data_IF_637849416720
#
_entry.id   IF_637849416720
#
_cell.length_a   1.000
_cell.length_b   1.000
_cell.length_c   1.000
_cell.angle_alpha   90.00
_cell.angle_beta   90.00
_cell.angle_gamma   90.00
#
_symmetry.space_group_name_H-M   'P 1'
#
loop_
_entity.id
_entity.type
_entity.pdbx_description
1 polymer ?
#
# COMPACT_ATOMS: atom_id res chain seq x y z
N UNK A 1 -20.80 -48.82 8.60
CA UNK A 1 -20.09 -47.43 9.07
C UNK A 1 -19.01 -46.84 8.50
N UNK A 2 -18.74 -46.64 7.53
CA UNK A 2 -17.80 -46.01 6.93
C UNK A 2 -17.99 -45.15 5.85
N UNK A 3 -18.49 -43.79 6.42
CA UNK A 3 -19.36 -42.71 5.09
C UNK A 3 -18.93 -41.35 5.69
N UNK A 4 -17.78 -41.41 6.37
CA UNK A 4 -17.73 -39.80 6.79
C UNK A 4 -16.27 -39.65 6.79
N UNK A 5 -15.27 -40.15 6.33
CA UNK A 5 -13.65 -40.28 5.86
C UNK A 5 -13.63 -39.30 4.35
N UNK A 6 -14.23 -39.62 3.73
CA UNK A 6 -14.10 -39.30 2.23
C UNK A 6 -14.36 -37.61 2.05
N UNK A 7 -15.89 -36.91 2.48
CA UNK A 7 -16.53 -35.55 2.50
C UNK A 7 -14.94 -34.28 2.88
N UNK A 8 -14.95 -35.31 4.17
CA UNK A 8 -13.22 -34.33 5.36
C UNK A 8 -12.14 -34.10 4.49
N UNK A 9 -12.04 -35.48 3.92
CA UNK A 9 -11.08 -35.98 2.56
C UNK A 9 -10.11 -34.80 1.23
N UNK A 10 -11.61 -34.78 1.22
CA UNK A 10 -12.27 -33.76 -0.20
C UNK A 10 -12.02 -32.32 0.43
N UNK A 11 -12.87 -32.30 1.53
CA UNK A 11 -12.47 -30.94 2.04
C UNK A 11 -11.07 -30.24 1.96
N UNK A 12 -10.25 -31.08 2.94
CA UNK A 12 -9.00 -30.65 3.13
C UNK A 12 -7.98 -30.87 2.18
N UNK A 13 -8.52 -31.42 0.93
CA UNK A 13 -7.39 -31.58 -0.64
C UNK A 13 -8.17 -29.67 -1.46
N UNK A 14 -9.30 -29.55 -1.06
CA UNK A 14 -9.92 -28.49 -1.63
C UNK A 14 -8.75 -27.24 -1.03
N UNK A 15 -8.91 -27.25 0.44
CA UNK A 15 -8.52 -26.08 1.46
C UNK A 15 -6.71 -25.94 0.72
N UNK A 16 -5.88 -27.60 1.12
CA UNK A 16 -5.03 -26.99 0.53
C UNK A 16 -4.42 -27.02 -0.53
N UNK A 17 -5.36 -27.11 -1.70
CA UNK A 17 -5.28 -26.57 -3.24
C UNK A 17 -4.76 -25.07 -2.81
N UNK A 18 -6.16 -24.32 -2.61
CA UNK A 18 -6.06 -23.01 -2.65
C UNK A 18 -4.78 -22.57 -1.83
N UNK A 19 -4.44 -23.03 -0.69
CA UNK A 19 -3.06 -22.57 -0.27
C UNK A 19 -1.92 -22.87 -1.46
N UNK A 20 -2.06 -23.53 -1.99
CA UNK A 20 -1.15 -24.08 -2.93
C UNK A 20 -0.92 -22.99 -4.32
N UNK A 21 -2.52 -22.87 -4.86
CA UNK A 21 -2.43 -22.01 -5.88
C UNK A 21 -2.74 -20.86 -5.62
N UNK A 22 -3.31 -20.02 -4.85
CA UNK A 22 -2.77 -18.79 -4.55
C UNK A 22 -1.71 -18.58 -4.19
N UNK A 23 -0.73 -17.29 -4.77
CA UNK A 23 0.82 -17.61 -4.38
C UNK A 23 -0.05 -16.73 -3.18
N UNK A 24 0.89 -17.31 -1.80
CA UNK A 24 0.66 -15.80 -0.63
C UNK A 24 1.53 -14.61 -1.68
N UNK A 25 0.40 -14.26 -1.24
CA UNK A 25 0.89 -12.46 -2.56
C UNK A 25 1.47 -11.87 -1.24
N UNK A 26 3.03 -12.07 -1.21
CA UNK A 26 3.69 -11.46 -0.52
C UNK A 26 3.77 -9.74 -0.56
N UNK A 27 3.16 -9.54 0.40
CA UNK A 27 2.91 -8.10 0.83
C UNK A 27 4.01 -7.59 1.35
N UNK A 28 4.86 -7.23 0.27
CA UNK A 28 6.21 -5.89 0.58
C UNK A 28 5.07 -4.74 1.25
N UNK A 29 5.68 -4.65 2.44
CA UNK A 29 4.57 -3.84 3.12
C UNK A 29 5.90 -2.87 3.78
N UNK A 30 5.65 -1.33 2.90
CA UNK A 30 6.70 -0.31 3.19
C UNK A 30 5.88 0.65 3.76
N UNK A 31 6.39 0.99 5.13
CA UNK A 31 5.75 2.05 6.46
C UNK A 31 5.63 3.45 5.75
N UNK A 32 6.44 3.69 5.19
CA UNK A 32 6.51 5.24 3.61
C UNK A 32 5.07 5.31 3.11
N UNK A 33 5.23 4.12 2.87
CA UNK A 33 3.88 3.55 1.55
C UNK A 33 2.57 3.58 1.99
N UNK A 34 2.90 3.03 3.23
CA UNK A 34 1.69 2.70 4.07
C UNK A 34 0.81 4.40 4.68
N UNK A 35 1.62 5.12 4.94
CA UNK A 35 1.68 6.55 5.64
C UNK A 35 1.03 7.64 4.34
N UNK A 36 1.62 7.21 3.46
CA UNK A 36 1.50 8.20 2.45
C UNK A 36 -0.19 7.65 1.75
N UNK A 37 -0.38 5.68 1.55
CA UNK A 37 -1.83 5.93 1.26
C UNK A 37 -2.43 5.77 2.02
N UNK A 38 -2.42 6.22 3.84
CA UNK A 38 -3.30 7.11 5.19
C UNK A 38 -3.87 8.49 4.31
N UNK A 39 -2.46 9.23 3.71
CA UNK A 39 -2.77 10.37 3.77
C UNK A 39 -3.75 10.09 2.23
N UNK A 40 -3.54 9.68 1.40
CA UNK A 40 -4.09 9.37 -0.03
C UNK A 40 -5.49 9.20 -0.14
N UNK A 41 -5.98 8.56 1.25
CA UNK A 41 -7.26 7.72 1.25
C UNK A 41 -8.16 9.12 2.50
N UNK A 42 -7.45 9.92 2.87
CA UNK A 42 -7.93 11.12 3.57
C UNK A 42 -7.80 12.29 3.17
N UNK A 43 -7.70 12.67 1.84
CA UNK A 43 -7.29 13.61 0.47
C UNK A 43 -8.83 13.25 -0.70
N UNK A 44 -9.49 14.03 -0.68
CA UNK A 44 -10.39 14.61 -1.91
C UNK A 44 -9.08 14.66 -3.15
N UNK A 45 -9.39 14.06 -3.89
CA UNK A 45 -8.13 14.01 -5.38
C UNK A 45 -9.60 14.05 -6.63
N UNK A 46 -9.75 15.29 -7.10
CA UNK A 46 -10.85 15.26 -8.22
C UNK A 46 -10.35 15.31 -9.63
N UNK A 47 -9.08 15.07 -9.67
CA UNK A 47 -8.36 15.29 -10.73
C UNK A 47 -7.16 14.24 -11.03
N UNK A 48 -7.22 13.25 -10.16
CA UNK A 48 -7.04 12.38 -10.25
C UNK A 48 -4.86 12.05 -9.89
N UNK A 49 -4.50 13.37 -8.93
CA UNK A 49 -3.18 13.83 -8.88
C UNK A 49 -2.68 12.30 -7.79
N UNK A 50 -3.40 11.60 -7.47
CA UNK A 50 -2.89 10.69 -6.94
C UNK A 50 -2.61 9.36 -7.32
N UNK A 51 -3.25 9.05 -8.51
CA UNK A 51 -3.47 7.79 -8.68
C UNK A 51 -2.28 6.87 -8.78
N UNK A 52 -1.39 7.27 -9.05
CA UNK A 52 0.20 6.02 -9.11
C UNK A 52 -0.14 6.18 -7.76
N UNK A 53 -0.64 6.17 -6.66
CA UNK A 53 -0.26 5.72 -5.30
C UNK A 53 -0.60 4.69 -4.54
N UNK A 54 -0.27 3.51 -5.48
CA UNK A 54 -0.49 2.38 -5.41
C UNK A 54 0.20 1.81 -4.47
N UNK A 55 -0.91 1.34 -3.13
CA UNK A 55 0.29 0.31 -1.89
C UNK A 55 0.29 -0.76 -2.45
N UNK A 56 -0.25 -1.81 -3.52
CA UNK A 56 0.38 -2.73 -3.45
C UNK A 56 1.82 -3.05 -4.19
N UNK A 57 2.16 -2.08 -4.55
CA UNK A 57 4.00 -1.66 -4.94
C UNK A 57 4.45 -1.61 -3.93
N UNK A 58 6.11 -2.23 -4.02
CA UNK A 58 7.08 -2.60 -2.93
C UNK A 58 7.22 -1.17 -2.32
N UNK A 59 7.62 -0.03 -3.25
CA UNK A 59 8.12 1.20 -2.65
C UNK A 59 7.33 2.23 -3.13
N UNK A 60 7.29 3.20 -2.61
CA UNK A 60 6.56 4.54 -3.23
C UNK A 60 7.37 5.46 -3.67
N UNK A 61 8.40 4.86 -3.93
CA UNK A 61 9.75 5.96 -4.78
C UNK A 61 9.46 5.96 -6.20
N UNK A 62 8.34 5.16 -6.88
CA UNK A 62 7.70 5.33 -8.12
C UNK A 62 6.29 6.20 -8.08
N UNK A 63 6.03 6.34 -7.23
CA UNK A 63 4.50 7.81 -6.96
C UNK A 63 4.78 8.48 -7.46
N UNK A 64 4.22 9.26 -8.45
CA UNK A 64 3.62 10.58 -8.43
C UNK A 64 4.37 11.49 -7.50
N UNK A 65 4.82 12.88 -7.54
CA UNK A 65 4.57 13.82 -6.48
C UNK A 65 5.91 13.49 -4.77
N UNK A 66 6.11 12.18 -5.33
CA UNK A 66 7.42 11.11 -4.56
C UNK A 66 8.76 11.73 -4.34
N UNK A 67 9.54 11.73 -3.70
CA UNK A 67 10.98 12.04 -4.33
C UNK A 67 11.83 10.93 -3.05
N UNK A 68 12.73 10.20 -3.11
CA UNK A 68 13.56 9.23 -2.41
C UNK A 68 14.96 9.91 -2.59
N UNK A 69 15.72 9.54 -1.66
CA UNK A 69 17.07 9.36 -1.01
C UNK A 69 17.69 8.06 -2.04
N UNK A 70 18.95 7.89 -2.47
CA UNK A 70 19.22 6.44 -2.45
C UNK A 70 19.76 5.44 -1.84
N UNK A 71 19.05 5.68 -0.32
CA UNK A 71 18.23 4.13 0.50
C UNK A 71 16.95 4.04 0.31
N UNK A 72 16.11 4.66 -1.34
CA UNK A 72 14.86 4.61 -1.60
C UNK A 72 13.70 4.58 0.38
N UNK A 73 14.14 5.96 0.63
CA UNK A 73 13.57 6.50 1.97
C UNK A 73 12.96 7.55 1.11
N UNK A 74 11.28 7.98 1.49
CA UNK A 74 11.47 9.42 1.33
C UNK A 74 11.50 10.41 1.48
N UNK A 75 11.83 11.68 0.42
CA UNK A 75 12.52 12.98 1.29
C UNK A 75 11.92 14.19 1.04
N UNK A 76 10.99 14.08 -0.14
CA UNK A 76 10.21 14.85 -0.85
C UNK A 76 8.46 14.52 -0.91
N UNK A 77 7.42 15.39 -0.22
CA UNK A 77 6.07 14.84 -1.27
C UNK A 77 5.87 16.12 -1.55
N UNK A 78 5.53 16.51 -2.92
CA UNK A 78 5.23 17.51 -3.52
C UNK A 78 3.81 17.95 -4.22
N UNK A 79 2.76 18.47 -3.34
CA UNK A 79 1.21 18.24 -3.68
C UNK A 79 0.91 19.59 -4.11
N UNK A 80 1.75 20.59 -4.02
CA UNK A 80 1.57 21.62 -4.38
C UNK A 80 0.62 21.90 -5.58
N UNK A 81 -0.37 23.17 -5.36
CA UNK A 81 -1.66 23.58 -6.86
C UNK A 81 -2.34 22.05 -7.73
N UNK A 82 -2.02 20.89 -6.69
CA UNK A 82 -3.18 20.20 -7.07
C UNK A 82 -4.63 19.62 -7.24
N UNK A 83 -4.74 20.95 -5.83
CA UNK A 83 -6.20 21.43 -6.13
C UNK A 83 -7.05 20.05 -5.19
N UNK A 84 -6.03 19.45 -4.26
CA UNK A 84 -6.57 18.63 -3.05
C UNK A 84 -6.64 19.16 -2.24
N UNK A 85 -8.28 18.37 -1.68
CA UNK A 85 -8.79 19.57 -0.22
C UNK A 85 -8.75 17.99 0.27
N UNK A 86 -9.31 17.81 1.91
CA UNK A 86 -8.64 17.09 3.10
C UNK A 86 -7.69 17.49 3.89
N UNK A 87 -7.79 16.61 5.08
CA UNK A 87 -6.64 17.11 6.32
C UNK A 87 -5.33 15.99 6.23
N UNK A 88 -4.38 16.38 6.44
CA UNK A 88 -3.18 15.54 6.85
C UNK A 88 -3.04 14.42 7.96
N UNK A 89 -2.06 13.49 8.18
CA UNK A 89 -2.61 12.41 8.77
C UNK A 89 -0.93 12.41 9.31
N UNK A 90 -1.28 12.07 10.91
CA UNK A 90 -0.63 11.92 11.63
C UNK A 90 1.18 11.03 11.25
N UNK A 91 0.36 10.10 10.43
CA UNK A 91 1.20 8.85 10.28
C UNK A 91 2.59 9.25 8.85
N UNK A 92 2.31 11.03 8.91
CA UNK A 92 3.17 11.44 7.62
C UNK A 92 4.57 11.68 8.88
N UNK A 93 4.22 11.49 9.99
CA UNK A 93 5.71 11.53 10.98
C UNK A 93 6.20 10.15 10.59
N UNK A 94 5.60 8.56 10.29
CA UNK A 94 6.73 7.54 9.96
C UNK A 94 7.65 7.92 8.69
N UNK A 95 7.45 8.93 8.17
CA UNK A 95 8.48 8.82 7.33
C UNK A 95 9.79 10.19 7.74
N UNK A 96 10.70 9.57 8.23
CA UNK A 96 12.00 9.57 9.13
C UNK A 96 12.69 10.67 8.15
N UNK A 97 13.05 10.31 6.78
CA UNK A 97 13.49 10.86 6.49
C UNK A 97 13.03 12.40 5.44
N UNK A 98 11.84 12.67 5.39
CA UNK A 98 11.25 13.67 5.02
C UNK A 98 11.56 14.71 5.19
N UNK A 99 12.22 15.40 3.94
CA UNK A 99 12.69 17.01 4.53
C UNK A 99 12.10 18.32 3.95
N UNK A 100 11.07 17.82 2.98
CA UNK A 100 10.29 18.78 2.59
C UNK A 100 8.54 18.29 2.06
N UNK A 101 7.84 18.93 2.48
CA UNK A 101 6.07 18.51 2.38
C UNK A 101 5.37 19.89 1.63
N UNK A 102 5.26 19.55 0.37
CA UNK A 102 4.42 20.43 -0.09
C UNK A 102 2.89 20.10 -0.24
N UNK A 103 1.84 20.79 0.33
CA UNK A 103 0.54 20.49 0.11
C UNK A 103 -0.18 21.61 -0.53
#
# INVERSE_FOLDING_TARGET
MKKVKGREAITALVVLSILVVHPFRFIYGNMEGDALHTLRVNLEDPNNVLQSWDPTLVNPCTWFHVTCNNDNSVIRVDLGNAALSGQLVPQLGLLKNLQYLNS
#
